data_IF_928294661082
#
_entry.id   IF_928294661082
#
_cell.length_a   1.000
_cell.length_b   1.000
_cell.length_c   1.000
_cell.angle_alpha   90.00
_cell.angle_beta   90.00
_cell.angle_gamma   90.00
#
_symmetry.space_group_name_H-M   'P 1'
#
loop_
_entity.id
_entity.type
_entity.pdbx_description
1 polymer ?
#
# COMPACT_ATOMS: atom_id res chain seq x y z
N UNK A 1 4.72 -61.01 12.48
CA UNK A 1 3.96 -60.27 13.79
C UNK A 1 4.07 -58.99 13.37
N UNK A 2 2.85 -58.68 12.73
CA UNK A 2 2.54 -57.27 12.41
C UNK A 2 1.41 -56.56 13.71
N UNK A 3 1.75 -55.62 13.90
CA UNK A 3 1.51 -55.16 15.50
C UNK A 3 -0.07 -54.52 14.78
N UNK A 4 -0.98 -53.95 15.88
CA UNK A 4 -2.69 -53.39 15.79
C UNK A 4 -1.70 -52.25 15.34
N UNK A 5 -2.72 -51.90 13.84
CA UNK A 5 -2.44 -50.29 13.07
C UNK A 5 -4.08 -49.79 14.37
N UNK A 6 -3.56 -49.13 15.27
CA UNK A 6 -4.56 -48.39 16.08
C UNK A 6 -5.35 -47.26 15.05
N UNK A 7 -6.42 -48.02 14.44
CA UNK A 7 -7.72 -47.29 13.62
C UNK A 7 -7.83 -46.31 14.93
N UNK A 8 -8.16 -45.25 15.33
CA UNK A 8 -8.59 -44.62 16.24
C UNK A 8 -9.52 -43.62 15.42
N UNK A 9 -10.79 -44.32 15.18
CA UNK A 9 -11.99 -43.98 14.42
C UNK A 9 -11.66 -42.36 14.77
N UNK A 10 -11.66 -41.25 13.82
CA UNK A 10 -12.01 -39.58 14.02
C UNK A 10 -13.50 -39.46 13.40
N UNK A 11 -14.56 -38.42 14.16
CA UNK A 11 -15.08 -37.56 13.63
C UNK A 11 -14.68 -36.31 13.55
N UNK A 12 -16.05 -35.84 13.05
CA UNK A 12 -15.55 -34.21 12.53
C UNK A 12 -16.27 -33.47 13.66
N UNK A 13 -16.00 -32.36 14.33
CA UNK A 13 -16.75 -31.42 14.95
C UNK A 13 -17.33 -30.76 14.55
N UNK A 14 -18.70 -30.67 14.46
CA UNK A 14 -19.92 -29.76 13.85
C UNK A 14 -19.43 -28.17 14.02
N UNK A 15 -18.75 -27.96 15.08
CA UNK A 15 -18.20 -26.63 15.59
C UNK A 15 -17.32 -25.97 15.10
N UNK A 16 -16.37 -26.79 14.75
CA UNK A 16 -15.21 -26.29 14.82
C UNK A 16 -14.38 -26.90 13.07
N UNK A 17 -15.37 -28.37 12.94
CA UNK A 17 -14.49 -28.83 11.28
C UNK A 17 -13.72 -29.50 11.14
N UNK A 18 -12.72 -29.71 12.67
CA UNK A 18 -11.86 -30.66 13.01
C UNK A 18 -12.26 -32.34 13.44
N UNK A 19 -11.01 -32.82 12.52
CA UNK A 19 -11.26 -34.23 13.10
C UNK A 19 -10.74 -34.65 14.39
N UNK A 20 -11.56 -35.19 15.19
CA UNK A 20 -11.05 -35.27 16.84
C UNK A 20 -11.71 -37.03 16.96
N UNK A 21 -10.90 -37.74 17.79
CA UNK A 21 -11.22 -39.03 17.80
C UNK A 21 -12.67 -39.44 18.42
N UNK A 22 -13.12 -40.32 18.10
CA UNK A 22 -14.80 -40.61 18.15
C UNK A 22 -15.27 -40.74 19.56
N UNK A 23 -14.11 -41.47 20.79
CA UNK A 23 -14.13 -41.84 22.19
C UNK A 23 -14.06 -40.32 22.63
N UNK A 24 -13.70 -39.07 22.02
CA UNK A 24 -13.71 -37.40 22.88
C UNK A 24 -14.50 -36.82 22.18
N UNK A 25 -15.23 -37.15 20.96
CA UNK A 25 -15.93 -36.11 20.31
C UNK A 25 -16.94 -35.37 21.20
N UNK A 26 -17.67 -35.45 22.42
CA UNK A 26 -18.91 -35.20 23.09
C UNK A 26 -18.20 -34.45 23.62
N UNK A 27 -17.18 -34.41 24.83
CA UNK A 27 -15.99 -33.79 25.25
C UNK A 27 -15.68 -32.52 24.69
N UNK A 28 -15.36 -32.66 23.45
CA UNK A 28 -14.51 -31.52 22.57
C UNK A 28 -15.55 -31.00 22.27
N UNK A 29 -16.62 -31.30 22.26
CA UNK A 29 -18.13 -30.29 21.25
C UNK A 29 -18.59 -29.34 22.04
N UNK A 30 -18.44 -30.50 23.44
CA UNK A 30 -18.94 -29.10 24.74
C UNK A 30 -18.09 -28.06 24.89
N UNK A 31 -16.54 -28.71 25.05
CA UNK A 31 -15.28 -27.63 25.56
C UNK A 31 -15.42 -26.38 24.40
N UNK A 32 -15.61 -26.65 23.28
CA UNK A 32 -15.07 -26.38 22.00
C UNK A 32 -16.54 -25.07 21.34
N UNK A 33 -17.37 -25.52 21.63
CA UNK A 33 -19.14 -24.50 21.22
C UNK A 33 -18.92 -23.51 22.66
N UNK A 34 -18.35 -24.23 23.96
CA UNK A 34 -18.57 -23.18 25.23
C UNK A 34 -17.66 -21.74 24.91
N UNK A 35 -16.06 -22.45 24.01
CA UNK A 35 -15.10 -21.27 24.65
C UNK A 35 -14.46 -21.12 23.27
N UNK A 36 -14.88 -21.54 22.12
CA UNK A 36 -14.04 -20.91 21.07
C UNK A 36 -15.33 -21.00 20.11
N UNK A 37 -14.88 -19.54 19.20
CA UNK A 37 -16.09 -18.83 18.59
C UNK A 37 -15.12 -18.87 16.85
N UNK A 38 -15.98 -19.23 15.96
CA UNK A 38 -15.53 -18.81 14.33
C UNK A 38 -15.35 -17.41 13.65
N UNK A 39 -13.89 -17.06 13.48
CA UNK A 39 -14.17 -15.55 13.20
C UNK A 39 -14.98 -15.21 12.05
N UNK A 40 -15.20 -14.21 11.78
CA UNK A 40 -16.57 -13.95 10.87
C UNK A 40 -15.80 -13.12 9.60
N UNK A 41 -14.44 -12.58 9.69
CA UNK A 41 -13.67 -12.31 8.94
C UNK A 41 -12.77 -13.02 7.95
N UNK A 42 -11.93 -13.89 8.89
CA UNK A 42 -11.23 -15.12 8.16
C UNK A 42 -11.30 -16.61 8.46
N UNK A 43 -12.40 -16.89 8.96
CA UNK A 43 -13.15 -18.46 9.58
C UNK A 43 -12.28 -19.24 10.66
N UNK A 44 -11.35 -18.60 11.35
CA UNK A 44 -10.31 -19.16 11.93
C UNK A 44 -11.39 -19.45 13.39
N UNK A 45 -10.72 -21.05 14.33
CA UNK A 45 -11.26 -20.73 15.62
C UNK A 45 -10.64 -19.92 16.76
N UNK A 46 -11.37 -18.75 17.16
CA UNK A 46 -10.87 -17.92 18.02
C UNK A 46 -11.40 -18.54 19.85
N UNK A 47 -10.28 -18.84 20.73
CA UNK A 47 -11.46 -18.63 21.78
C UNK A 47 -11.98 -17.34 22.40
N UNK A 48 -13.27 -17.06 22.43
CA UNK A 48 -14.03 -15.96 23.04
C UNK A 48 -13.64 -15.00 23.78
N UNK A 49 -12.43 -15.29 24.57
CA UNK A 49 -11.96 -14.43 25.47
C UNK A 49 -10.80 -13.57 24.63
N UNK A 50 -10.93 -13.76 23.24
CA UNK A 50 -9.56 -13.19 22.59
C UNK A 50 -9.91 -13.02 21.33
N UNK A 51 -11.05 -12.77 20.84
CA UNK A 51 -11.77 -12.73 19.74
C UNK A 51 -12.02 -10.85 19.47
N UNK A 52 -11.92 -10.17 20.22
CA UNK A 52 -11.71 -8.79 20.47
C UNK A 52 -9.99 -8.62 19.90
N UNK A 53 -9.15 -9.33 20.96
CA UNK A 53 -7.65 -9.12 20.64
C UNK A 53 -7.49 -9.54 18.98
N UNK A 54 -7.97 -10.43 19.03
CA UNK A 54 -7.78 -11.47 17.22
C UNK A 54 -8.08 -10.01 16.19
N UNK A 55 -8.81 -9.66 16.53
CA UNK A 55 -9.68 -8.31 15.41
C UNK A 55 -9.18 -7.73 15.68
N UNK A 56 -8.39 -7.37 16.39
CA UNK A 56 -7.57 -5.99 16.67
C UNK A 56 -6.06 -6.25 15.93
N UNK A 57 -5.47 -6.80 16.45
CA UNK A 57 -4.43 -7.27 15.85
C UNK A 57 -4.22 -7.47 14.63
N UNK A 58 -4.98 -8.63 13.89
CA UNK A 58 -5.60 -9.21 12.74
C UNK A 58 -6.34 -8.63 11.43
N UNK A 59 -7.28 -7.34 11.70
CA UNK A 59 -8.30 -7.45 10.75
C UNK A 59 -9.07 -6.08 11.46
N UNK A 60 -8.41 -5.48 12.24
CA UNK A 60 -8.83 -3.62 12.42
C UNK A 60 -7.83 -3.26 11.53
N UNK A 61 -8.60 -2.23 10.99
CA UNK A 61 -8.23 -0.95 9.99
C UNK A 61 -7.14 -0.52 10.95
N UNK A 62 -6.05 0.04 10.11
CA UNK A 62 -4.51 0.96 10.18
C UNK A 62 -4.60 2.13 9.37
N UNK A 63 -4.11 3.03 10.07
CA UNK A 63 -3.86 4.11 9.67
C UNK A 63 -2.32 4.85 8.95
N UNK A 64 -2.86 5.43 8.32
CA UNK A 64 -1.73 5.72 7.33
C UNK A 64 -0.86 6.78 7.61
N UNK A 65 0.34 6.63 8.08
CA UNK A 65 1.45 7.20 8.60
C UNK A 65 1.50 9.09 8.12
N UNK A 66 1.12 9.23 7.15
CA UNK A 66 1.50 10.06 5.97
C UNK A 66 0.04 10.71 6.17
N UNK A 67 -0.87 10.43 5.72
CA UNK A 67 -2.18 11.30 5.42
C UNK A 67 -2.84 11.10 6.56
N UNK A 68 -3.01 10.37 7.71
CA UNK A 68 -3.87 9.68 8.55
C UNK A 68 -5.11 9.28 8.71
N UNK A 69 -5.55 8.78 7.30
CA UNK A 69 -7.01 7.74 6.37
C UNK A 69 -6.72 7.04 7.19
N UNK A 70 -7.54 5.94 7.45
CA UNK A 70 -7.95 4.69 7.89
C UNK A 70 -8.08 3.69 6.84
N UNK A 71 -7.44 2.30 6.83
CA UNK A 71 -7.92 1.86 5.64
C UNK A 71 -7.63 -0.18 6.03
N UNK A 72 -7.49 -0.80 5.27
CA UNK A 72 -7.60 -2.34 5.20
C UNK A 72 -6.14 -2.43 5.57
N UNK A 73 -5.07 -3.19 6.19
CA UNK A 73 -3.86 -3.48 6.29
C UNK A 73 -3.01 -3.96 5.00
N UNK A 74 -4.36 -4.70 4.42
CA UNK A 74 -3.71 -5.49 3.26
C UNK A 74 -3.14 -4.18 1.96
N UNK A 75 -3.59 -3.21 1.67
CA UNK A 75 -3.87 -1.89 1.44
C UNK A 75 -3.03 -0.98 1.61
N UNK A 76 -2.44 -0.70 2.62
CA UNK A 76 -1.44 0.53 3.48
C UNK A 76 -0.74 0.61 2.53
N UNK A 77 0.29 -0.77 1.81
CA UNK A 77 1.50 -0.56 1.12
C UNK A 77 0.83 -0.17 -0.02
N UNK A 78 0.30 -0.64 -0.47
CA UNK A 78 -0.68 -0.12 -2.03
C UNK A 78 -0.75 1.28 -2.08
N UNK A 79 -1.01 2.11 -0.55
CA UNK A 79 -1.95 3.22 -0.32
C UNK A 79 -0.71 4.51 -0.24
N UNK A 80 0.56 3.77 0.34
CA UNK A 80 1.52 4.81 1.05
C UNK A 80 2.69 4.84 -0.43
N UNK A 81 2.65 3.73 -1.39
CA UNK A 81 3.55 3.71 -2.52
C UNK A 81 2.72 4.57 -3.58
N UNK A 82 1.15 4.84 -3.66
CA UNK A 82 1.22 5.12 -5.22
C UNK A 82 -0.26 5.75 -5.21
N UNK A 83 -0.83 5.79 -3.91
CA UNK A 83 -2.36 6.60 -3.78
C UNK A 83 -2.06 7.38 -2.10
N UNK A 84 -1.78 7.42 -1.71
CA UNK A 84 -1.22 8.09 -0.68
C UNK A 84 -1.59 9.98 -1.13
N UNK A 85 -2.17 10.48 -1.07
CA UNK A 85 -1.72 12.38 -1.35
C UNK A 85 -0.95 12.97 -0.63
N UNK A 86 -0.40 12.24 0.67
CA UNK A 86 0.86 12.65 1.17
C UNK A 86 2.26 11.90 1.19
N UNK A 87 2.22 11.01 -0.31
CA UNK A 87 3.78 10.90 -0.37
C UNK A 87 4.16 11.60 -0.94
N UNK A 88 6.05 11.56 -1.09
CA UNK A 88 6.67 12.41 -1.70
C UNK A 88 7.16 11.93 -3.14
N UNK A 89 7.05 12.70 -4.22
CA UNK A 89 6.99 12.68 -5.50
C UNK A 89 8.15 13.68 -5.76
N UNK A 90 9.12 13.45 -6.93
CA UNK A 90 9.97 14.75 -7.51
C UNK A 90 8.94 15.23 -8.30
N UNK A 91 9.29 16.59 -8.55
CA UNK A 91 9.07 17.53 -9.92
C UNK A 91 9.74 17.03 -11.05
N UNK A 92 9.18 16.93 -12.38
CA UNK A 92 10.00 16.47 -13.46
C UNK A 92 10.88 17.45 -14.24
N UNK A 93 10.32 18.76 -13.52
CA UNK A 93 11.10 19.58 -14.14
C UNK A 93 12.84 20.76 -13.62
N UNK A 94 12.30 20.08 -12.27
CA UNK A 94 13.29 21.05 -11.41
C UNK A 94 13.97 20.24 -10.05
N UNK A 95 13.12 18.60 -9.86
CA UNK A 95 13.55 17.59 -9.36
C UNK A 95 13.51 17.47 -7.92
N UNK A 96 12.54 18.60 -7.34
CA UNK A 96 12.12 18.85 -6.31
C UNK A 96 11.47 17.99 -5.57
N UNK A 97 11.87 17.36 -4.22
CA UNK A 97 10.70 16.08 -3.74
C UNK A 97 9.77 17.17 -3.18
N UNK A 98 8.86 16.93 -3.39
CA UNK A 98 7.43 17.53 -2.52
C UNK A 98 6.12 16.30 -2.60
N UNK A 99 5.17 16.42 -1.70
CA UNK A 99 3.89 15.99 -1.19
C UNK A 99 3.55 15.76 -3.10
N UNK A 100 2.67 14.88 -3.14
CA UNK A 100 2.12 14.27 -4.42
C UNK A 100 0.88 15.10 -4.78
N UNK A 101 0.23 16.02 -3.31
CA UNK A 101 -1.10 16.60 -3.45
C UNK A 101 -0.85 17.92 -3.79
N UNK A 102 0.51 18.31 -3.71
CA UNK A 102 1.09 19.79 -4.22
C UNK A 102 2.04 19.36 -5.46
N UNK A 103 2.29 18.93 -5.97
CA UNK A 103 3.15 18.22 -7.62
C UNK A 103 2.33 19.17 -8.41
N UNK A 104 0.73 19.36 -8.38
CA UNK A 104 0.31 19.82 -9.82
C UNK A 104 0.52 21.28 -9.91
N UNK A 105 -0.28 21.97 -8.87
CA UNK A 105 0.08 23.08 -8.43
C UNK A 105 1.54 23.86 -8.67
N UNK A 106 2.50 23.00 -7.92
CA UNK A 106 4.03 23.40 -7.82
C UNK A 106 4.55 23.06 -9.94
N UNK A 107 3.84 22.15 -10.58
CA UNK A 107 3.87 21.99 -11.89
C UNK A 107 3.44 23.05 -12.81
N UNK A 108 2.78 23.46 -12.58
CA UNK A 108 1.82 25.01 -13.10
C UNK A 108 3.12 26.37 -13.30
N UNK A 109 3.83 26.15 -11.62
CA UNK A 109 4.28 27.47 -11.77
C UNK A 109 5.72 26.95 -12.47
N UNK A 110 6.36 25.47 -11.77
CA UNK A 110 7.60 25.24 -12.26
C UNK A 110 7.92 25.00 -13.03
N UNK A 111 7.16 24.35 -14.29
CA UNK A 111 7.31 24.63 -15.78
C UNK A 111 7.51 25.41 -16.60
N UNK A 112 6.60 27.19 -15.99
CA UNK A 112 6.87 28.05 -16.47
C UNK A 112 8.17 28.76 -17.02
N UNK A 113 8.87 28.44 -15.54
CA UNK A 113 10.01 29.29 -15.27
C UNK A 113 11.07 29.29 -16.49
N UNK A 114 11.85 30.00 -16.68
CA UNK A 114 12.66 29.91 -17.87
C UNK A 114 14.31 29.61 -17.29
N UNK A 115 15.23 29.27 -17.80
CA UNK A 115 16.50 28.58 -17.93
C UNK A 115 17.71 29.35 -18.88
N UNK A 116 18.60 29.97 -18.88
CA UNK A 116 19.24 30.01 -20.13
C UNK A 116 20.00 29.26 -20.90
N UNK A 117 19.58 28.80 -21.87
CA UNK A 117 20.18 27.66 -22.90
C UNK A 117 21.96 28.34 -23.00
N UNK A 118 22.59 27.73 -22.60
CA UNK A 118 24.52 28.09 -22.69
C UNK A 118 24.64 27.87 -24.29
N UNK A 119 24.05 26.89 -25.19
CA UNK A 119 24.20 26.83 -26.38
C UNK A 119 23.84 28.15 -27.34
N UNK A 120 22.29 27.92 -27.42
CA UNK A 120 21.78 29.39 -28.09
C UNK A 120 21.57 30.65 -27.46
N UNK A 121 21.69 31.03 -26.20
CA UNK A 121 21.36 32.34 -25.12
C UNK A 121 20.29 32.21 -25.38
N UNK A 122 19.22 31.19 -25.61
CA UNK A 122 17.91 31.67 -25.38
C UNK A 122 17.00 31.42 -23.67
N UNK A 123 15.99 32.39 -23.88
CA UNK A 123 15.39 31.54 -22.29
C UNK A 123 14.47 30.83 -22.60
N UNK A 124 14.41 29.52 -22.34
CA UNK A 124 13.75 27.81 -22.31
C UNK A 124 12.87 27.69 -21.33
N UNK A 125 11.72 27.95 -21.37
CA UNK A 125 10.43 27.33 -20.13
C UNK A 125 11.25 26.01 -19.89
N UNK A 126 11.41 25.49 -18.66
CA UNK A 126 11.71 23.99 -17.75
C UNK A 126 10.86 22.39 -18.77
N UNK A 127 9.56 23.42 -19.23
CA UNK A 127 8.79 22.40 -19.85
C UNK A 127 9.01 22.20 -21.01
N UNK A 128 9.99 23.14 -21.80
CA UNK A 128 9.87 22.98 -22.79
C UNK A 128 11.59 22.31 -23.05
N UNK A 129 12.17 22.46 -22.04
CA UNK A 129 13.83 22.46 -22.18
C UNK A 129 14.28 20.46 -23.11
N UNK A 130 13.12 19.84 -22.73
CA UNK A 130 13.96 17.83 -23.51
C UNK A 130 13.48 18.75 -24.69
N UNK A 131 12.41 19.50 -25.06
CA UNK A 131 12.51 19.52 -26.87
C UNK A 131 13.60 19.98 -27.05
N UNK A 132 14.13 21.36 -26.81
CA UNK A 132 14.53 22.52 -26.96
C UNK A 132 16.29 21.83 -27.15
N UNK A 133 16.62 20.95 -26.38
CA UNK A 133 18.09 20.35 -25.79
C UNK A 133 17.67 19.02 -27.33
N UNK A 134 17.24 18.47 -27.72
CA UNK A 134 17.11 18.21 -29.02
C UNK A 134 17.64 18.64 -30.27
N UNK A 135 16.73 19.73 -30.16
CA UNK A 135 16.87 20.58 -31.37
C UNK A 135 17.74 21.95 -31.22
N UNK A 136 18.23 22.27 -30.55
CA UNK A 136 19.35 23.26 -30.42
C UNK A 136 20.35 23.02 -31.18
N UNK A 137 20.30 24.00 -32.03
CA UNK A 137 21.35 24.47 -32.99
C UNK A 137 22.27 24.89 -32.73
N UNK A 138 22.76 25.82 -31.18
CA UNK A 138 23.91 26.29 -30.45
C UNK A 138 24.11 27.82 -31.32
N UNK A 139 23.23 27.85 -32.21
CA UNK A 139 23.09 29.29 -32.81
C UNK A 139 22.74 30.63 -32.10
N UNK A 140 23.51 31.67 -31.40
CA UNK A 140 23.44 32.55 -31.09
C UNK A 140 23.17 33.98 -31.63
N UNK A 141 21.89 33.95 -31.83
CA UNK A 141 21.30 34.74 -32.73
C UNK A 141 21.36 35.97 -31.92
N UNK A 142 22.37 36.69 -32.46
CA UNK A 142 22.40 38.44 -31.78
C UNK A 142 21.82 39.36 -32.42
N UNK A 143 20.22 39.06 -32.47
CA UNK A 143 19.77 40.47 -32.46
C UNK A 143 19.44 41.21 -31.30
N UNK A 144 20.75 41.80 -31.76
CA UNK A 144 20.75 43.16 -30.12
C UNK A 144 19.04 43.43 -30.60
N UNK A 145 17.86 43.31 -29.61
CA UNK A 145 17.34 44.42 -29.36
C UNK A 145 17.43 45.85 -29.08
N UNK A 146 17.73 46.36 -29.64
CA UNK A 146 18.03 48.34 -29.72
C UNK A 146 16.84 48.34 -29.52
N UNK A 147 16.24 49.01 -28.44
CA UNK A 147 14.86 49.91 -28.14
C UNK A 147 15.04 51.12 -26.61
#
# INVERSE_FOLDING_TARGET
MAGPSDDHATSICSHCDRAIPSSNIDLHFAHCSRNLEKCKVCGDMVPKKFVEEHFLGTHAPVSCSLCSETMDRNILDVHKGENCPQRIVTCEYCEFPLPAIDLLEHQEVCGNRTELCLLCHKYIRLRERHDHDSRCTGVVNNIAESS
#
